data_IF_683810001475
#
_entry.id   IF_683810001475
#
_cell.length_a   1.000
_cell.length_b   1.000
_cell.length_c   1.000
_cell.angle_alpha   90.00
_cell.angle_beta   90.00
_cell.angle_gamma   90.00
#
_symmetry.space_group_name_H-M   'P 1'
#
loop_
_entity.id
_entity.type
_entity.pdbx_description
1 polymer ?
#
# COMPACT_ATOMS: atom_id res chain seq x y z
N UNK A 1 7.67 33.69 -12.80
CA UNK A 1 8.53 32.75 -13.27
C UNK A 1 9.78 32.70 -12.08
N UNK A 2 9.76 32.46 -11.33
CA UNK A 2 11.69 32.74 -10.28
C UNK A 2 12.33 31.76 -11.61
N UNK A 3 13.42 32.58 -11.68
CA UNK A 3 14.19 31.61 -12.70
C UNK A 3 15.38 31.28 -11.50
N UNK A 4 16.17 29.91 -12.46
CA UNK A 4 17.23 28.86 -11.72
C UNK A 4 18.43 30.15 -11.31
N UNK A 5 18.44 31.40 -11.20
CA UNK A 5 19.35 31.90 -10.38
C UNK A 5 18.56 32.21 -9.17
N UNK A 6 17.61 32.44 -9.32
CA UNK A 6 16.39 32.73 -7.92
C UNK A 6 17.02 31.79 -6.85
N UNK A 7 16.71 30.23 -7.46
CA UNK A 7 16.98 29.23 -6.73
C UNK A 7 18.77 28.99 -6.09
N UNK A 8 19.94 29.42 -7.06
CA UNK A 8 20.84 29.75 -6.90
C UNK A 8 21.26 30.59 -5.35
N UNK A 9 20.64 31.59 -5.64
CA UNK A 9 20.70 32.97 -5.09
C UNK A 9 20.23 31.96 -3.25
N UNK A 10 18.63 31.52 -3.24
CA UNK A 10 18.48 31.21 -2.29
C UNK A 10 19.49 29.55 -1.21
N UNK A 11 19.67 29.35 -2.14
CA UNK A 11 21.09 28.36 -2.00
C UNK A 11 22.61 28.55 -1.64
N UNK A 12 22.39 30.19 -1.71
CA UNK A 12 23.83 30.68 -0.96
C UNK A 12 24.91 30.83 -2.30
N UNK A 13 24.65 31.00 -3.52
CA UNK A 13 25.28 31.64 -4.50
C UNK A 13 24.73 32.29 -4.95
N UNK A 14 25.67 33.41 -4.35
CA UNK A 14 25.76 35.07 -4.83
C UNK A 14 26.00 34.69 -6.36
N UNK A 15 25.33 35.81 -7.31
CA UNK A 15 25.90 35.75 -8.54
C UNK A 15 27.27 35.88 -8.71
N UNK A 16 28.00 36.03 -8.25
CA UNK A 16 29.22 36.50 -8.03
C UNK A 16 30.12 35.34 -8.17
N UNK A 17 29.75 33.76 -7.91
CA UNK A 17 30.61 32.42 -7.55
C UNK A 17 29.62 31.88 -8.81
N UNK A 18 28.82 31.74 -9.43
CA UNK A 18 28.49 31.59 -10.88
C UNK A 18 29.50 32.40 -11.93
N UNK A 19 29.86 32.84 -11.72
CA UNK A 19 30.42 33.84 -12.89
C UNK A 19 31.79 34.59 -12.53
N UNK A 20 32.33 33.95 -11.33
CA UNK A 20 33.91 34.16 -11.03
C UNK A 20 34.88 32.71 -11.43
N UNK A 21 35.60 33.11 -12.31
CA UNK A 21 36.77 32.32 -12.81
C UNK A 21 37.54 31.62 -11.72
N UNK A 22 37.51 32.40 -10.81
CA UNK A 22 38.54 31.26 -9.42
C UNK A 22 37.52 30.72 -8.91
N UNK A 23 36.37 30.45 -8.83
CA UNK A 23 35.87 29.11 -8.14
C UNK A 23 35.22 28.07 -9.18
N UNK A 24 35.59 28.48 -10.97
CA UNK A 24 34.68 28.02 -11.65
C UNK A 24 35.89 26.36 -11.47
N UNK A 25 35.48 25.02 -11.53
CA UNK A 25 36.14 24.33 -10.93
C UNK A 25 35.95 23.42 -9.59
N UNK A 26 36.03 24.10 -9.18
CA UNK A 26 35.03 23.53 -7.47
C UNK A 26 33.94 22.45 -7.34
N UNK A 27 33.95 21.35 -6.91
CA UNK A 27 33.03 20.03 -6.93
C UNK A 27 32.12 20.51 -6.54
N UNK A 28 30.95 20.63 -7.21
CA UNK A 28 29.69 20.78 -7.77
C UNK A 28 29.09 19.78 -6.36
N UNK A 29 29.51 18.72 -5.87
CA UNK A 29 29.14 18.18 -4.38
C UNK A 29 29.17 18.52 -3.80
N UNK A 30 30.04 19.75 -3.19
CA UNK A 30 29.62 20.61 -1.89
C UNK A 30 28.62 21.24 -1.67
N UNK A 31 28.00 21.69 -2.96
CA UNK A 31 26.47 22.32 -2.83
C UNK A 31 25.38 21.97 -3.71
N UNK A 32 25.56 21.01 -4.42
CA UNK A 32 24.41 19.95 -5.04
C UNK A 32 23.53 19.92 -3.75
N UNK A 33 23.50 19.46 -2.60
CA UNK A 33 22.59 19.19 -1.69
C UNK A 33 21.78 20.11 -1.02
N UNK A 34 22.53 21.54 -1.40
CA UNK A 34 21.66 22.52 -1.05
C UNK A 34 20.79 22.95 -2.54
N UNK A 35 21.39 23.71 -3.15
CA UNK A 35 20.72 23.19 -4.18
C UNK A 35 19.40 22.46 -4.77
N UNK A 36 19.82 21.32 -4.49
CA UNK A 36 18.27 20.26 -4.16
C UNK A 36 17.30 20.61 -3.47
N UNK A 37 18.23 20.85 -2.47
CA UNK A 37 16.85 21.42 -1.26
C UNK A 37 16.05 22.84 -1.67
N UNK A 38 16.61 23.39 -1.70
CA UNK A 38 15.94 25.09 -2.74
C UNK A 38 15.27 24.50 -3.67
N UNK A 39 15.32 23.70 -4.56
CA UNK A 39 15.02 23.27 -5.83
C UNK A 39 13.71 22.25 -5.64
N UNK A 40 13.63 21.43 -4.33
CA UNK A 40 12.41 20.78 -4.13
C UNK A 40 11.14 21.47 -3.14
N UNK A 41 11.89 22.89 -2.03
CA UNK A 41 11.81 23.47 -1.82
C UNK A 41 10.51 24.67 -2.53
N UNK A 42 10.81 24.85 -3.95
CA UNK A 42 10.10 25.84 -4.72
C UNK A 42 9.26 24.59 -5.38
N UNK A 43 9.71 23.75 -5.95
CA UNK A 43 8.47 22.51 -6.47
C UNK A 43 8.29 21.29 -6.07
N UNK A 44 7.70 21.50 -4.76
CA UNK A 44 7.25 20.50 -3.54
C UNK A 44 6.29 19.50 -4.69
N UNK A 45 7.20 18.07 -4.98
CA UNK A 45 6.38 17.29 -4.98
C UNK A 45 5.43 16.71 -4.69
N UNK A 46 3.85 17.85 -4.56
CA UNK A 46 2.83 16.91 -3.55
C UNK A 46 2.39 15.60 -3.80
N UNK A 47 2.44 14.50 -3.18
CA UNK A 47 1.82 13.31 -3.37
C UNK A 47 0.67 13.34 -3.64
N UNK A 48 0.08 13.13 -4.29
CA UNK A 48 -1.06 12.92 -4.91
C UNK A 48 -1.77 11.67 -3.84
N UNK A 49 -2.67 12.16 -3.29
CA UNK A 49 -3.26 11.30 -2.00
C UNK A 49 -3.93 10.06 -2.72
N UNK A 50 -4.18 9.74 -3.85
CA UNK A 50 -4.68 9.13 -4.67
C UNK A 50 -4.26 7.91 -5.41
N UNK A 51 -2.29 8.53 -5.62
CA UNK A 51 -1.39 7.71 -5.86
C UNK A 51 -0.42 7.03 -4.91
N UNK A 52 -1.28 7.18 -3.30
CA UNK A 52 -0.57 6.97 -1.94
C UNK A 52 -1.78 5.45 -1.79
N UNK A 53 -2.75 5.36 -1.98
CA UNK A 53 -3.57 4.26 -2.16
C UNK A 53 -2.79 2.62 -3.38
N UNK A 54 -2.11 2.42 -2.48
CA UNK A 54 -1.40 0.93 -3.23
C UNK A 54 -2.43 0.01 -3.52
N UNK A 55 -1.86 -0.98 -4.73
CA UNK A 55 -2.79 -1.61 -6.05
C UNK A 55 -3.32 -2.68 -4.52
N UNK A 56 -4.54 -3.67 -4.37
CA UNK A 56 -5.51 -3.99 -3.61
C UNK A 56 -4.22 -5.27 -3.37
N UNK A 57 -4.51 -6.12 -2.04
CA UNK A 57 -3.50 -6.94 -2.04
C UNK A 57 -3.75 -8.52 -2.88
N UNK A 58 -3.30 -9.06 -3.49
CA UNK A 58 -3.10 -10.06 -4.52
C UNK A 58 -3.52 -11.30 -3.51
N UNK A 59 -4.55 -12.45 -4.04
CA UNK A 59 -5.28 -13.29 -3.08
C UNK A 59 -4.09 -14.39 -2.96
N UNK A 60 -3.12 -14.54 -3.77
CA UNK A 60 -2.00 -15.46 -3.31
C UNK A 60 -0.82 -14.68 -2.91
N UNK A 61 -0.61 -13.22 -2.16
CA UNK A 61 0.68 -12.76 -1.81
C UNK A 61 0.26 -12.68 -0.14
N UNK A 62 1.96 -12.39 0.28
CA UNK A 62 2.08 -13.09 1.61
C UNK A 62 1.75 -11.61 2.31
N UNK A 63 0.89 -10.84 2.89
CA UNK A 63 0.07 -9.51 3.57
C UNK A 63 1.87 -8.76 4.12
N UNK A 64 2.85 -9.78 4.82
CA UNK A 64 3.93 -8.77 4.83
C UNK A 64 5.01 -8.59 4.00
N UNK A 65 4.71 -9.53 2.76
CA UNK A 65 5.34 -8.54 1.69
C UNK A 65 4.79 -7.81 1.23
N UNK A 66 3.39 -7.59 1.48
CA UNK A 66 2.79 -6.26 0.72
C UNK A 66 2.72 -5.31 1.61
N UNK A 67 2.63 -5.30 2.84
CA UNK A 67 3.00 -4.01 3.34
C UNK A 67 4.41 -3.36 3.24
N UNK A 68 5.47 -4.02 3.29
CA UNK A 68 6.88 -3.79 3.23
C UNK A 68 7.07 -3.02 1.43
N UNK A 69 6.18 -3.44 0.96
CA UNK A 69 6.38 -3.14 -0.71
C UNK A 69 5.54 -2.08 -0.49
N UNK A 70 4.54 -1.83 0.07
CA UNK A 70 3.60 -0.44 0.05
C UNK A 70 5.16 0.46 1.04
N UNK A 71 5.68 0.32 2.06
CA UNK A 71 6.17 0.95 2.50
C UNK A 71 7.18 1.42 1.91
N UNK A 72 8.05 0.64 0.77
CA UNK A 72 8.92 1.25 -0.05
C UNK A 72 8.51 1.72 -0.92
N UNK A 73 6.98 1.84 -1.65
CA UNK A 73 6.45 2.63 -2.17
C UNK A 73 5.92 3.95 -1.79
N UNK A 74 5.73 4.26 -0.60
CA UNK A 74 5.93 5.36 0.09
C UNK A 74 7.36 6.02 0.27
N UNK A 75 8.23 5.56 0.98
CA UNK A 75 9.37 5.82 1.00
C UNK A 75 9.65 7.20 -0.38
N UNK A 76 9.72 5.88 -1.41
CA UNK A 76 9.79 6.69 -2.82
C UNK A 76 8.84 7.60 -2.92
N UNK A 77 7.68 7.80 -2.35
CA UNK A 77 6.77 8.85 -3.58
C UNK A 77 7.08 10.00 -2.59
N UNK A 78 7.16 9.87 -1.22
CA UNK A 78 6.76 11.09 0.22
C UNK A 78 8.61 11.58 0.09
N UNK A 79 9.69 10.80 -0.12
CA UNK A 79 11.20 11.17 -0.15
C UNK A 79 11.25 10.81 1.87
N UNK A 80 10.29 10.75 2.64
CA UNK A 80 10.29 10.81 3.61
C UNK A 80 10.24 9.73 5.01
N UNK A 81 10.97 9.69 5.62
CA UNK A 81 10.52 8.31 6.35
C UNK A 81 9.00 8.24 7.09
N UNK A 82 8.57 7.65 6.72
CA UNK A 82 7.37 7.30 7.15
C UNK A 82 6.94 7.17 8.74
N UNK A 83 7.73 6.43 9.03
CA UNK A 83 8.09 5.85 10.53
C UNK A 83 8.29 7.12 11.53
N UNK A 84 8.85 8.78 10.85
CA UNK A 84 9.49 9.47 11.78
C UNK A 84 7.82 10.24 12.52
N UNK A 85 7.30 10.29 11.26
CA UNK A 85 5.85 10.74 11.83
C UNK A 85 4.56 10.44 12.19
N UNK A 86 3.88 10.73 12.70
CA UNK A 86 3.01 10.38 13.61
C UNK A 86 1.47 10.06 12.74
N UNK A 87 1.46 11.36 11.65
CA UNK A 87 0.62 11.85 10.89
C UNK A 87 0.61 10.68 9.58
N UNK A 88 1.62 10.60 9.14
CA UNK A 88 1.89 9.60 7.75
C UNK A 88 2.02 8.21 8.13
N UNK A 89 1.96 8.14 9.53
CA UNK A 89 1.75 6.73 9.85
C UNK A 89 0.55 6.13 10.09
N UNK A 90 -0.12 6.87 10.51
CA UNK A 90 -1.90 7.04 10.65
C UNK A 90 -2.25 7.38 8.97
N UNK A 91 -1.67 7.79 8.11
CA UNK A 91 -2.38 7.96 6.80
C UNK A 91 -1.73 6.30 5.98
N UNK A 92 -0.61 5.78 6.12
CA UNK A 92 -0.51 4.94 5.58
C UNK A 92 -1.27 3.73 5.67
N UNK A 93 -1.42 3.01 7.57
CA UNK A 93 -2.28 2.25 7.62
C UNK A 93 -3.85 2.59 7.25
N UNK A 94 -4.25 3.79 7.07
CA UNK A 94 -5.26 3.51 6.64
C UNK A 94 -5.69 3.44 5.08
N UNK A 95 -4.02 3.81 4.52
CA UNK A 95 -4.02 3.31 2.73
C UNK A 95 -3.78 1.69 3.00
N UNK A 96 -2.92 0.92 3.84
CA UNK A 96 -3.37 -0.04 3.96
C UNK A 96 -4.63 -0.94 3.69
N UNK A 97 -5.15 -0.27 5.00
CA UNK A 97 -6.97 -0.60 5.06
C UNK A 97 -7.76 -0.42 3.95
N UNK A 98 -7.42 0.23 3.05
CA UNK A 98 -8.29 0.32 1.90
C UNK A 98 -7.85 -0.64 1.01
N UNK A 99 -6.42 -0.62 0.78
CA UNK A 99 -5.65 -1.64 -0.53
C UNK A 99 -6.47 -3.51 0.06
N UNK A 100 -6.85 -3.72 1.23
CA UNK A 100 -7.49 -4.65 1.74
C UNK A 100 -9.08 -4.75 1.29
N UNK A 101 -8.95 -6.05 1.37
CA UNK A 101 -10.95 -6.88 1.66
C UNK A 101 -11.73 -5.82 2.30
N UNK A 102 -12.73 -5.32 2.04
CA UNK A 102 -13.46 -4.87 3.33
C UNK A 102 -14.07 -5.47 4.57
N UNK A 103 -13.98 -7.27 3.74
CA UNK A 103 -14.21 -7.83 5.51
C UNK A 103 -12.62 -7.55 6.44
N UNK A 104 -11.69 -7.39 5.48
CA UNK A 104 -10.09 -7.60 6.22
C UNK A 104 -10.48 -5.84 7.16
N UNK A 105 -10.19 -4.70 6.61
CA UNK A 105 -10.64 -3.60 7.04
C UNK A 105 -11.75 -3.32 7.78
N UNK A 106 -13.09 -4.08 8.19
CA UNK A 106 -13.81 -3.92 9.10
C UNK A 106 -13.27 -4.46 10.07
N UNK A 107 -12.59 -5.73 10.44
CA UNK A 107 -11.62 -6.27 11.62
C UNK A 107 -10.55 -5.66 12.04
N UNK A 108 -9.78 -4.74 11.31
CA UNK A 108 -8.97 -3.98 11.66
C UNK A 108 -9.50 -2.93 12.26
N UNK A 109 -10.88 -2.76 11.55
CA UNK A 109 -11.18 -1.05 12.75
C UNK A 109 -11.70 -1.61 14.09
N UNK A 110 -12.10 -2.95 14.58
CA UNK A 110 -12.39 -3.32 15.85
C UNK A 110 -11.20 -3.42 16.76
N UNK A 111 -9.68 -3.49 15.78
CA UNK A 111 -8.98 -3.47 16.91
C UNK A 111 -8.19 -1.55 17.17
N UNK A 112 -8.87 -1.85 19.09
CA UNK A 112 -8.48 -0.61 19.34
C UNK A 112 -7.03 -0.59 19.34
N UNK A 113 -6.28 0.96 19.03
CA UNK A 113 -5.08 1.57 19.28
C UNK A 113 -4.62 0.85 17.81
N UNK A 114 -4.80 0.37 17.23
CA UNK A 114 -4.48 -0.16 15.41
C UNK A 114 -3.46 0.74 14.83
N UNK A 115 -3.65 2.23 15.28
CA UNK A 115 -2.77 3.15 14.64
C UNK A 115 -1.60 3.52 15.59
N UNK A 116 -1.76 3.15 17.03
CA UNK A 116 -0.97 3.68 18.42
C UNK A 116 0.32 2.80 18.41
N UNK A 117 0.00 1.45 18.18
CA UNK A 117 0.78 0.15 18.13
C UNK A 117 2.25 0.32 17.25
N UNK A 118 3.16 -0.82 17.45
CA UNK A 118 4.49 -0.65 16.55
C UNK A 118 3.98 -1.11 15.30
N UNK A 119 5.02 -0.82 14.45
CA UNK A 119 4.74 -1.24 13.37
C UNK A 119 4.83 -2.94 12.97
N UNK A 120 5.50 -3.69 13.67
CA UNK A 120 5.73 -4.90 13.88
C UNK A 120 3.96 -5.57 14.34
N UNK A 121 3.31 -5.26 15.54
CA UNK A 121 2.67 -5.71 15.90
C UNK A 121 1.31 -5.48 14.82
N UNK A 122 1.27 -4.25 14.10
CA UNK A 122 0.63 -4.25 13.09
C UNK A 122 0.50 -5.03 12.07
N UNK A 123 1.83 -5.23 11.52
CA UNK A 123 1.63 -6.57 10.42
C UNK A 123 1.19 -8.10 10.65
N UNK A 124 1.51 -8.15 11.90
CA UNK A 124 1.35 -9.25 12.93
C UNK A 124 -0.65 -9.41 12.78
N UNK A 125 -1.13 -8.21 13.25
CA UNK A 125 -2.77 -8.23 13.27
C UNK A 125 -3.10 -8.07 11.66
N UNK A 126 -2.16 -7.70 10.94
CA UNK A 126 -3.29 -7.87 9.23
C UNK A 126 -2.98 -8.70 8.82
N UNK A 127 -2.15 -9.16 9.41
CA UNK A 127 -1.47 -11.08 8.70
C UNK A 127 -2.33 -11.75 9.35
N UNK A 128 -2.83 -11.34 10.69
CA UNK A 128 -3.96 -12.83 11.01
C UNK A 128 -5.20 -12.78 10.59
N UNK A 129 -5.81 -10.84 10.26
CA UNK A 129 -6.73 -10.99 9.68
C UNK A 129 -7.11 -11.71 8.44
N UNK A 130 -6.46 -11.78 7.77
CA UNK A 130 -5.67 -11.68 6.16
C UNK A 130 -6.14 -13.06 6.29
N UNK A 131 -5.35 -14.22 6.74
CA UNK A 131 -5.47 -15.75 7.59
C UNK A 131 -6.78 -16.00 8.00
N UNK A 132 -7.27 -15.50 8.33
CA UNK A 132 -8.49 -15.85 9.16
C UNK A 132 -9.75 -15.33 7.92
N UNK A 133 -9.39 -14.83 6.97
CA UNK A 133 -10.39 -14.25 5.82
C UNK A 133 -9.89 -15.47 5.09
N UNK A 134 -9.00 -15.87 4.50
CA UNK A 134 -8.43 -17.30 3.46
C UNK A 134 -8.96 -18.26 4.19
N UNK A 135 -8.91 -18.26 5.20
CA UNK A 135 -9.59 -19.71 5.97
C UNK A 135 -10.87 -20.12 6.01
N UNK A 136 -11.68 -18.96 6.19
CA UNK A 136 -13.05 -18.95 5.82
C UNK A 136 -13.95 -19.16 4.29
N UNK A 137 -12.74 -18.57 3.37
CA UNK A 137 -13.37 -18.41 2.27
C UNK A 137 -13.23 -19.92 1.82
N UNK A 138 -12.09 -20.40 2.26
CA UNK A 138 -11.64 -22.17 2.14
C UNK A 138 -12.66 -22.41 2.23
N UNK A 139 -13.40 -22.86 3.52
CA UNK A 139 -14.69 -23.61 4.28
C UNK A 139 -15.87 -23.34 3.64
N UNK A 140 -15.89 -22.39 3.04
CA UNK A 140 -17.41 -21.78 2.20
C UNK A 140 -17.30 -22.42 0.87
N UNK A 141 -16.11 -22.39 0.41
CA UNK A 141 -16.00 -22.98 -1.13
C UNK A 141 -16.15 -24.63 -0.91
N UNK A 142 -15.73 -25.15 0.53
CA UNK A 142 -15.77 -26.29 0.65
C UNK A 142 -17.23 -26.66 0.70
N UNK A 143 -17.61 -26.16 1.82
CA UNK A 143 -19.04 -25.99 2.45
C UNK A 143 -20.34 -26.41 0.69
N UNK A 144 -19.62 -25.42 0.16
CA UNK A 144 -20.41 -25.08 -1.61
C UNK A 144 -20.21 -26.27 -2.28
N UNK A 145 -19.28 -26.88 -2.31
CA UNK A 145 -18.78 -27.84 -3.51
C UNK A 145 -19.86 -28.71 -2.82
N UNK A 146 -19.83 -29.15 -1.48
CA UNK A 146 -20.63 -30.34 -0.65
C UNK A 146 -21.81 -30.48 -0.99
N UNK A 147 -22.64 -29.04 -1.31
CA UNK A 147 -23.92 -28.52 -1.31
C UNK A 147 -24.31 -28.86 -2.79
N UNK A 148 -23.64 -28.48 -3.73
CA UNK A 148 -23.72 -29.36 -5.03
C UNK A 148 -23.73 -30.52 -5.59
N UNK A 149 -22.38 -31.25 -4.87
CA UNK A 149 -22.63 -32.75 -4.34
C UNK A 149 -23.61 -33.47 -4.32
N UNK A 150 -24.87 -33.22 -3.30
CA UNK A 150 -25.94 -33.06 -2.36
C UNK A 150 -27.12 -33.25 -3.85
N UNK A 151 -26.73 -32.45 -4.50
CA UNK A 151 -27.56 -31.41 -4.81
C UNK A 151 -27.94 -32.00 -6.45
N UNK A 152 -27.07 -32.76 -7.10
CA UNK A 152 -26.38 -33.29 -8.31
C UNK A 152 -26.84 -35.16 -7.88
N UNK A 153 -26.74 -35.15 -6.44
CA UNK A 153 -27.06 -36.56 -6.25
C UNK A 153 -28.45 -36.82 -6.21
N UNK A 154 -29.12 -36.13 -5.91
CA UNK A 154 -30.98 -35.68 -5.33
C UNK A 154 -31.15 -35.80 -6.76
N UNK A 155 -30.81 -35.01 -7.93
CA UNK A 155 -31.43 -34.93 -9.26
C UNK A 155 -31.34 -35.88 -9.71
N UNK A 156 -30.33 -36.90 -9.35
CA UNK A 156 -29.67 -38.18 -10.24
C UNK A 156 -30.92 -39.30 -9.47
N UNK A 157 -31.19 -39.35 -8.42
CA UNK A 157 -32.07 -40.20 -7.96
C UNK A 157 -33.62 -39.62 -8.76
N UNK A 158 -33.70 -38.60 -8.52
CA UNK A 158 -35.27 -38.12 -9.07
C UNK A 158 -35.28 -38.48 -10.14
N UNK A 159 -34.22 -38.30 -11.51
CA UNK A 159 -34.06 -38.64 -12.60
C UNK A 159 -34.52 -40.46 -12.65
N UNK A 160 -33.97 -40.97 -12.15
CA UNK A 160 -34.08 -42.93 -11.86
C UNK A 160 -35.10 -43.08 -11.06
N UNK A 161 -35.85 -42.77 -10.81
CA UNK A 161 -37.04 -42.89 -9.97
C UNK A 161 -38.25 -42.29 -11.29
N UNK A 162 -38.27 -41.64 -11.66
CA UNK A 162 -39.37 -41.10 -12.95
C UNK A 162 -39.26 -42.09 -13.97
N UNK A 163 -37.50 -42.68 -14.49
CA UNK A 163 -37.22 -43.73 -15.52
C UNK A 163 -38.32 -45.10 -14.88
N UNK A 164 -37.83 -45.51 -13.55
CA UNK A 164 -38.79 -46.85 -13.03
C UNK A 164 -40.05 -46.57 -13.05
N UNK A 165 -40.72 -45.26 -13.15
CA UNK A 165 -42.15 -45.27 -13.12
C UNK A 165 -42.91 -45.11 -14.11
N UNK A 166 -41.82 -44.54 -15.39
CA UNK A 166 -42.14 -45.08 -16.42
C UNK A 166 -42.11 -46.86 -17.38
N UNK A 167 -41.07 -47.48 -16.52
CA UNK A 167 -41.46 -48.61 -17.08
C UNK A 167 -42.50 -49.48 -16.57
N UNK A 168 -43.47 -49.32 -15.60
CA UNK A 168 -44.39 -49.76 -14.83
C UNK A 168 -45.74 -49.39 -15.57
#
# INVERSE_FOLDING_TARGET
>A
METMLDIFEQAGFDRNHAQSPAVDGGPFDNVRGVVWTALRALYPARPDITTLTGPPLKDNELPATYIHTQLRRWRLLTERDIQADPIMISLFRKAIREGMSPEVGRRLDEVVGLNTMTHREFVDHVVHAVDRQRKKGKKLEDQTKDIQRKLLQLQLEELKAKEKRREK
#
